data_IF_505541629077
#
_entry.id   IF_505541629077
#
_cell.length_a   1.000
_cell.length_b   1.000
_cell.length_c   1.000
_cell.angle_alpha   90.00
_cell.angle_beta   90.00
_cell.angle_gamma   90.00
#
_symmetry.space_group_name_H-M   'P 1'
#
loop_
_entity.id
_entity.type
_entity.pdbx_description
1 polymer ?
#
# COMPACT_ATOMS: atom_id res chain seq x y z
N UNK A 1 3.57 -15.08 -17.27
CA UNK A 1 2.11 -15.52 -16.71
C UNK A 1 1.69 -14.55 -15.84
N UNK A 2 0.58 -14.30 -15.64
CA UNK A 2 -0.36 -13.85 -14.69
C UNK A 2 0.17 -14.58 -13.41
N UNK A 3 0.83 -13.81 -11.93
CA UNK A 3 1.00 -14.48 -11.01
C UNK A 3 -0.33 -15.05 -10.23
N UNK A 4 -0.01 -16.01 -10.14
CA UNK A 4 -1.27 -17.13 -9.30
C UNK A 4 -1.87 -16.33 -7.67
N UNK A 5 -1.11 -15.94 -7.19
CA UNK A 5 -0.92 -15.16 -5.52
C UNK A 5 -0.93 -14.19 -5.16
N UNK A 6 -0.99 -13.42 -4.79
CA UNK A 6 -0.84 -11.49 -4.60
C UNK A 6 -1.19 -12.05 -2.55
N UNK A 7 0.61 -11.14 -2.36
CA UNK A 7 0.35 -10.97 -0.97
C UNK A 7 0.72 -9.02 -0.83
N UNK A 8 0.03 -8.27 -0.12
CA UNK A 8 0.42 -7.12 0.20
C UNK A 8 0.83 -7.47 1.42
N UNK A 9 2.14 -6.52 1.98
CA UNK A 9 2.91 -5.95 3.35
C UNK A 9 2.56 -4.35 3.14
N UNK A 10 2.17 -4.52 4.38
CA UNK A 10 1.73 -2.98 4.62
C UNK A 10 2.07 -2.20 5.99
N UNK A 11 2.14 -1.04 6.49
CA UNK A 11 2.68 -0.40 7.42
C UNK A 11 1.56 -1.12 8.87
N UNK A 12 0.49 -0.30 8.67
CA UNK A 12 -0.33 -0.22 9.62
C UNK A 12 -1.75 -0.89 8.95
N UNK A 13 -2.99 -0.36 10.04
CA UNK A 13 -4.47 -1.01 10.35
C UNK A 13 -4.99 0.09 8.95
N UNK A 14 -4.40 1.01 9.14
CA UNK A 14 -5.41 2.15 8.08
C UNK A 14 -4.95 1.74 6.65
N UNK A 15 -3.72 1.94 6.10
CA UNK A 15 -3.36 1.03 4.98
C UNK A 15 -4.32 -0.05 4.60
N UNK A 16 -4.11 -1.52 5.41
CA UNK A 16 -5.02 -3.25 5.59
C UNK A 16 -6.16 -2.70 5.53
N UNK A 17 -7.04 -1.75 6.17
CA UNK A 17 -8.41 -1.43 5.90
C UNK A 17 -9.10 -0.50 4.15
N UNK A 18 -7.66 0.43 4.12
CA UNK A 18 -7.46 0.85 2.72
C UNK A 18 -7.82 -0.41 1.87
N UNK A 19 -6.64 -1.12 1.52
CA UNK A 19 -6.46 -2.13 0.86
C UNK A 19 -7.78 -3.34 0.36
N UNK A 20 -8.16 -3.78 1.51
CA UNK A 20 -9.34 -4.09 1.82
C UNK A 20 -10.64 -3.78 1.02
N UNK A 21 -10.84 -2.48 1.37
CA UNK A 21 -11.57 -1.54 0.21
C UNK A 21 -11.39 -1.45 -1.23
N UNK A 22 -10.16 -1.33 -1.44
CA UNK A 22 -9.65 -1.55 -2.60
C UNK A 22 -9.85 -2.37 -3.93
N UNK A 23 -9.69 -3.54 -2.76
CA UNK A 23 -9.92 -4.39 -3.43
C UNK A 23 -10.66 -5.07 -3.72
N UNK A 24 -11.70 -5.11 -2.78
CA UNK A 24 -12.98 -6.30 -2.63
C UNK A 24 -14.11 -5.30 -2.93
N UNK A 25 -14.49 -3.76 -2.52
CA UNK A 25 -15.39 -2.99 -2.76
C UNK A 25 -15.15 -2.33 -4.09
N UNK A 26 -14.23 -1.71 -4.20
CA UNK A 26 -14.02 -0.88 -5.11
C UNK A 26 -13.57 -1.69 -6.72
N UNK A 27 -13.05 -2.65 -6.24
CA UNK A 27 -12.22 -3.69 -7.34
C UNK A 27 -11.01 -2.95 -8.30
N UNK A 28 -10.46 -2.04 -7.96
CA UNK A 28 -9.36 -1.06 -8.29
C UNK A 28 -8.11 -1.88 -8.29
N UNK A 29 -8.26 -2.46 -7.63
CA UNK A 29 -6.94 -3.39 -7.96
C UNK A 29 -6.60 -4.68 -7.67
N UNK A 30 -5.71 -5.49 -7.92
CA UNK A 30 -5.80 -6.67 -7.56
C UNK A 30 -6.49 -7.51 -6.45
N UNK A 31 -6.99 -8.71 -6.60
CA UNK A 31 -7.53 -9.20 -5.11
C UNK A 31 -5.98 -10.10 -4.46
N UNK A 32 -5.60 -10.23 -3.17
CA UNK A 32 -4.59 -10.52 -2.17
C UNK A 32 -4.90 -10.81 -0.98
N UNK A 33 -3.90 -11.62 -0.48
CA UNK A 33 -4.44 -11.40 1.05
C UNK A 33 -3.25 -9.95 1.30
N UNK A 34 -3.44 -9.64 2.56
CA UNK A 34 -2.50 -8.36 3.34
C UNK A 34 -2.11 -9.12 4.61
N UNK A 35 -1.29 -8.23 4.91
CA UNK A 35 -0.76 -8.99 6.19
C UNK A 35 0.36 -7.36 6.57
N UNK A 36 0.04 -6.91 7.77
CA UNK A 36 0.63 -6.07 8.46
C UNK A 36 2.37 -6.31 8.62
N UNK A 37 2.86 -5.25 8.15
CA UNK A 37 4.26 -5.72 8.19
C UNK A 37 5.24 -4.56 8.04
N UNK A 38 5.35 -3.55 8.81
CA UNK A 38 6.63 -2.24 8.12
C UNK A 38 7.42 -2.83 7.66
N UNK A 39 8.12 -2.88 5.98
CA UNK A 39 8.69 -3.26 5.57
C UNK A 39 10.64 -2.49 5.53
N UNK A 40 9.92 -1.28 6.20
CA UNK A 40 10.98 0.10 6.18
C UNK A 40 11.47 -0.24 7.67
N UNK A 41 10.77 -0.77 8.48
CA UNK A 41 11.50 -0.54 10.04
C UNK A 41 11.62 -2.32 10.42
N UNK A 42 10.78 -3.13 9.84
CA UNK A 42 11.02 -3.90 10.26
C UNK A 42 11.62 -5.57 9.34
N UNK A 43 12.78 -6.42 9.18
CA UNK A 43 13.11 -7.43 8.79
C UNK A 43 12.43 -8.41 8.24
N UNK A 44 11.96 -9.05 7.00
CA UNK A 44 11.28 -10.30 6.75
C UNK A 44 12.17 -11.19 7.58
N UNK A 45 11.38 -12.17 8.38
CA UNK A 45 11.62 -13.49 8.98
C UNK A 45 11.98 -14.75 8.15
N UNK A 46 12.66 -15.78 7.72
CA UNK A 46 12.59 -16.80 7.44
C UNK A 46 11.34 -17.50 7.39
N UNK A 47 10.50 -17.95 8.58
CA UNK A 47 9.32 -18.08 8.35
C UNK A 47 8.36 -17.43 8.04
N UNK A 48 8.48 -16.27 7.77
CA UNK A 48 7.13 -15.63 7.15
C UNK A 48 7.49 -16.00 5.66
N UNK A 49 8.85 -16.53 5.24
CA UNK A 49 8.50 -16.38 3.83
C UNK A 49 8.39 -18.20 3.24
N UNK A 50 8.81 -19.00 4.31
CA UNK A 50 8.29 -19.94 4.05
C UNK A 50 6.77 -20.74 4.17
N UNK A 51 5.76 -19.54 5.20
CA UNK A 51 4.21 -19.43 4.54
C UNK A 51 4.23 -19.10 3.17
N UNK A 52 4.98 -18.44 2.51
CA UNK A 52 4.20 -18.14 0.88
C UNK A 52 4.37 -19.27 -0.08
N UNK A 53 2.94 -19.46 -0.58
CA UNK A 53 2.46 -20.00 -1.80
C UNK A 53 3.40 -19.78 -2.85
N UNK A 54 4.12 -20.92 -3.16
CA UNK A 54 4.98 -21.10 -4.73
C UNK A 54 4.20 -20.17 -5.88
N UNK A 55 4.85 -18.90 -6.96
CA UNK A 55 4.10 -18.43 -7.42
C UNK A 55 3.69 -16.96 -6.85
N UNK A 56 3.70 -16.68 -6.14
CA UNK A 56 3.10 -15.11 -4.94
C UNK A 56 3.74 -14.00 -5.13
N UNK A 57 3.27 -13.07 -5.96
CA UNK A 57 2.97 -11.63 -5.94
C UNK A 57 3.28 -11.21 -5.18
N UNK A 58 4.74 -10.24 -4.76
CA UNK A 58 4.90 -9.61 -3.20
C UNK A 58 4.51 -8.53 -3.45
N UNK A 59 3.66 -7.39 -2.84
CA UNK A 59 3.44 -6.05 -2.95
C UNK A 59 3.75 -5.77 -1.72
N UNK A 60 4.90 -5.02 -1.52
CA UNK A 60 5.29 -3.58 -0.42
C UNK A 60 4.48 -2.52 -0.61
N UNK A 61 3.85 -1.87 -0.11
CA UNK A 61 3.41 -0.86 0.07
C UNK A 61 4.33 0.03 1.90
N UNK A 62 4.26 1.17 1.23
CA UNK A 62 5.23 1.76 2.67
C UNK A 62 5.97 3.38 2.49
N UNK A 63 5.57 3.81 3.41
CA UNK A 63 5.27 5.69 3.45
C UNK A 63 7.60 5.75 3.38
N UNK A 64 7.61 6.84 2.80
CA UNK A 64 9.01 7.79 2.14
C UNK A 64 9.40 8.70 3.23
N UNK A 65 8.37 8.68 4.06
CA UNK A 65 8.84 9.90 5.40
C UNK A 65 10.02 9.06 6.74
N UNK A 66 9.90 7.65 6.56
CA UNK A 66 10.78 7.40 7.54
C UNK A 66 12.29 6.79 7.07
N UNK A 67 13.18 7.28 7.27
CA UNK A 67 14.65 7.19 6.75
C UNK A 67 15.44 6.07 6.46
N UNK A 68 15.10 4.81 6.68
CA UNK A 68 15.31 3.43 6.94
C UNK A 68 15.05 2.60 5.46
N UNK A 69 15.95 3.07 4.71
CA UNK A 69 16.16 2.42 3.00
C UNK A 69 16.50 1.14 3.52
N UNK A 70 17.62 0.90 4.42
CA UNK A 70 18.71 -0.16 4.76
C UNK A 70 17.88 -1.15 4.85
N UNK A 71 16.93 -1.48 5.75
CA UNK A 71 15.52 -2.41 5.84
C UNK A 71 15.31 -2.58 4.87
N UNK A 72 14.37 -2.08 4.11
CA UNK A 72 13.48 -2.38 2.64
C UNK A 72 14.56 -3.16 1.95
N UNK A 73 16.43 -2.42 1.95
CA UNK A 73 17.01 -3.08 0.67
C UNK A 73 17.15 -4.88 1.53
N UNK A 74 17.40 -5.04 2.25
CA UNK A 74 17.96 -6.63 3.29
C UNK A 74 16.29 -6.69 2.54
N UNK A 75 14.98 -6.65 2.99
CA UNK A 75 14.31 -7.04 2.74
C UNK A 75 13.70 -7.68 1.41
N UNK A 76 14.07 -6.52 0.32
CA UNK A 76 14.42 -6.67 -1.22
C UNK A 76 15.25 -8.10 -1.60
N UNK A 77 16.38 -7.73 -0.83
CA UNK A 77 17.13 -8.91 -1.47
C UNK A 77 16.83 -10.57 -0.59
N UNK A 78 16.53 -10.84 0.41
CA UNK A 78 15.85 -12.09 0.99
C UNK A 78 14.50 -12.26 0.13
N UNK A 79 13.54 -11.18 -0.55
CA UNK A 79 12.56 -11.95 -1.74
C UNK A 79 12.88 -12.25 -2.88
N UNK A 80 14.19 -11.54 -3.73
CA UNK A 80 14.59 -12.07 -4.69
C UNK A 80 15.24 -13.25 -4.47
N UNK A 81 15.53 -13.63 -2.97
CA UNK A 81 16.16 -15.09 -3.10
C UNK A 81 15.07 -16.31 -3.33
N UNK A 82 13.47 -15.74 -2.45
CA UNK A 82 12.52 -16.88 -2.63
C UNK A 82 12.37 -17.08 -3.35
N UNK A 83 12.17 -18.55 -3.63
CA UNK A 83 11.63 -19.38 -4.56
C UNK A 83 10.26 -19.61 -4.85
N UNK A 84 9.75 -19.27 -3.74
CA UNK A 84 7.99 -19.38 -3.79
C UNK A 84 7.44 -17.86 -4.48
N UNK A 85 8.64 -16.67 -4.22
CA UNK A 85 8.25 -15.48 -4.55
C UNK A 85 8.30 -14.89 -6.46
N UNK A 86 7.46 -15.11 -7.09
CA UNK A 86 7.73 -14.96 -8.69
C UNK A 86 8.16 -13.35 -8.80
N UNK A 87 7.23 -12.09 -8.60
CA UNK A 87 7.18 -11.29 -8.33
C UNK A 87 7.53 -10.41 -7.32
N UNK A 88 7.96 -9.15 -7.35
CA UNK A 88 8.10 -7.81 -6.42
C UNK A 88 7.63 -6.77 -7.04
N UNK A 89 6.53 -6.06 -6.05
CA UNK A 89 6.10 -4.73 -6.57
C UNK A 89 6.14 -3.81 -5.97
N UNK A 90 7.10 -2.83 -5.49
CA UNK A 90 6.80 -1.52 -5.06
C UNK A 90 6.29 -0.56 -4.81
N UNK A 91 5.56 0.03 -4.00
CA UNK A 91 4.35 0.91 -3.91
C UNK A 91 5.06 2.02 -2.56
N UNK A 92 5.95 2.81 -3.01
CA UNK A 92 6.22 3.98 -2.13
C UNK A 92 5.17 5.01 -1.66
N UNK A 93 4.77 5.51 -0.93
CA UNK A 93 3.86 6.45 -0.42
C UNK A 93 4.61 7.45 -0.03
N UNK A 94 4.14 8.42 -0.95
CA UNK A 94 4.61 10.04 -0.98
C UNK A 94 4.13 11.35 -0.28
N UNK A 95 4.45 11.39 1.09
CA UNK A 95 5.53 10.95 1.82
C UNK A 95 5.09 9.72 2.68
N UNK A 96 3.18 9.59 2.50
CA UNK A 96 2.63 9.07 3.50
C UNK A 96 1.15 9.05 3.03
N UNK A 97 0.18 7.91 3.06
CA UNK A 97 -1.10 7.52 3.08
C UNK A 97 -1.90 8.70 2.98
N UNK A 98 -1.69 9.88 3.97
CA UNK A 98 -2.69 10.61 3.98
C UNK A 98 -2.50 11.65 3.02
N UNK A 99 -0.95 11.97 2.37
CA UNK A 99 -0.98 12.47 1.23
C UNK A 99 -1.11 11.91 0.33
N UNK A 100 -0.97 10.88 -0.10
CA UNK A 100 -1.88 9.89 -0.97
C UNK A 100 -2.92 10.19 -1.30
N UNK A 101 -3.67 10.26 0.14
CA UNK A 101 -5.10 10.59 0.16
C UNK A 101 -5.77 12.04 -0.23
N UNK A 102 -5.20 12.82 0.14
CA UNK A 102 -5.64 14.20 -0.30
C UNK A 102 -4.91 14.49 -1.97
N UNK A 103 -4.04 14.13 -3.14
CA UNK A 103 -3.69 13.49 -3.91
C UNK A 103 -4.51 13.02 -4.63
N UNK A 104 -5.56 12.19 -4.09
CA UNK A 104 -6.32 11.31 -5.21
C UNK A 104 -8.16 11.29 -4.51
N UNK A 105 -8.37 12.34 -3.60
CA UNK A 105 -9.24 13.10 -3.45
C UNK A 105 -9.63 14.15 -3.72
N UNK A 106 -11.03 14.54 -3.80
CA UNK A 106 -11.07 15.94 -4.03
C UNK A 106 -11.15 16.79 -2.46
N UNK A 107 -9.89 16.59 -1.61
CA UNK A 107 -9.46 17.18 -0.12
C UNK A 107 -8.84 18.20 0.13
N UNK A 108 -8.60 19.07 1.05
CA UNK A 108 -7.60 19.82 1.77
C UNK A 108 -6.69 18.90 2.51
N UNK A 109 -7.17 17.76 3.50
CA UNK A 109 -6.63 17.36 4.29
C UNK A 109 -7.56 16.22 4.30
N UNK A 110 -6.28 15.07 4.70
CA UNK A 110 -6.97 13.69 5.01
C UNK A 110 -7.84 13.83 5.92
N UNK A 111 -8.23 14.19 7.10
CA UNK A 111 -8.85 14.34 8.06
C UNK A 111 -10.56 14.41 7.60
N UNK A 112 -10.60 15.21 6.50
CA UNK A 112 -11.83 15.83 5.93
C UNK A 112 -12.57 14.65 5.24
N UNK A 113 -11.79 13.19 4.59
CA UNK A 113 -12.50 12.29 4.08
C UNK A 113 -13.39 11.65 4.66
N UNK A 114 -13.22 11.53 6.24
CA UNK A 114 -13.95 11.06 7.42
C UNK A 114 -14.64 11.91 8.28
N UNK A 115 -14.34 12.98 8.03
CA UNK A 115 -14.82 14.18 8.82
C UNK A 115 -14.27 14.16 10.15
N UNK A 116 -13.22 13.59 10.46
CA UNK A 116 -12.73 13.80 11.38
C UNK A 116 -12.14 15.10 12.26
N UNK A 117 -12.28 15.60 13.57
CA UNK A 117 -12.04 17.10 14.44
C UNK A 117 -10.77 17.24 14.13
N UNK A 118 -9.74 16.34 14.09
CA UNK A 118 -8.25 16.67 13.55
C UNK A 118 -7.45 15.55 12.94
N UNK A 119 -6.39 15.47 12.10
CA UNK A 119 -5.43 15.21 11.55
C UNK A 119 -4.79 13.81 12.55
N UNK A 120 -4.61 14.32 13.77
CA UNK A 120 -4.46 13.29 14.59
C UNK A 120 -4.99 12.35 14.87
N UNK A 121 -6.49 12.46 14.86
CA UNK A 121 -7.64 11.14 14.87
C UNK A 121 -8.19 10.51 13.79
N UNK A 122 -7.38 10.77 12.74
CA UNK A 122 -7.90 10.71 11.33
C UNK A 122 -7.37 8.65 10.94
N UNK A 123 -6.47 8.59 12.00
CA UNK A 123 -6.22 6.95 11.43
C UNK A 123 -7.50 6.12 12.51
N UNK A 124 -7.64 6.68 13.56
CA UNK A 124 -8.70 5.70 14.34
C UNK A 124 -10.00 6.30 13.85
N UNK A 125 -10.59 7.30 13.29
CA UNK A 125 -11.76 7.02 12.76
C UNK A 125 -12.02 6.99 11.19
N UNK A 126 -11.26 6.99 10.78
CA UNK A 126 -10.83 6.12 8.70
C UNK A 126 -10.80 4.63 9.31
N UNK A 127 -10.34 3.65 10.37
CA UNK A 127 -10.51 2.23 10.99
C UNK A 127 -11.97 1.98 11.15
N UNK A 128 -12.61 3.00 11.79
CA UNK A 128 -13.83 2.86 12.97
C UNK A 128 -14.76 2.99 11.08
N UNK A 129 -14.80 3.93 10.28
CA UNK A 129 -15.88 4.35 9.42
C UNK A 129 -16.36 2.89 8.33
N UNK A 130 -17.55 3.03 9.08
CA UNK A 130 -18.31 1.45 8.51
C UNK A 130 -17.75 1.94 6.83
N UNK A 131 -18.83 3.16 6.37
CA UNK A 131 -19.14 3.35 5.09
C UNK A 131 -17.53 3.93 4.37
N UNK A 132 -16.80 3.41 4.36
CA UNK A 132 -15.32 4.02 3.89
C UNK A 132 -15.73 4.36 2.25
N UNK A 133 -16.05 3.02 1.66
CA UNK A 133 -15.95 3.31 0.37
C UNK A 133 -17.29 4.73 -0.16
N UNK A 134 -18.56 4.48 0.56
CA UNK A 134 -18.87 5.88 0.19
C UNK A 134 -18.52 7.44 0.54
N UNK A 135 -17.26 7.10 1.22
CA UNK A 135 -16.70 8.55 1.82
C UNK A 135 -15.72 8.35 0.69
N UNK A 136 -15.16 7.37 0.13
CA UNK A 136 -13.75 7.81 -1.12
C UNK A 136 -14.60 8.09 -2.41
N UNK A 137 -16.38 7.57 -2.56
CA UNK A 137 -16.85 8.24 -3.46
C UNK A 137 -17.10 9.64 -3.43
N UNK A 138 -17.36 9.66 -2.15
CA UNK A 138 -18.22 11.42 -1.70
C UNK A 138 -17.23 12.18 -2.77
N UNK A 139 -15.88 12.13 -1.87
CA UNK A 139 -14.62 12.55 -2.44
C UNK A 139 -13.79 12.30 -4.04
N UNK A 140 -14.54 12.01 -4.76
CA UNK A 140 -14.68 11.64 -5.93
C UNK A 140 -12.77 10.94 -6.48
N UNK A 141 -12.70 9.81 -5.32
CA UNK A 141 -11.46 9.18 -5.31
C UNK A 141 -10.82 8.56 -6.64
N UNK A 142 -9.88 9.01 -6.91
CA UNK A 142 -9.46 8.24 -8.35
C UNK A 142 -8.01 7.31 -8.15
N UNK A 143 -8.39 6.42 -8.48
CA UNK A 143 -7.14 5.34 -8.32
C UNK A 143 -5.81 5.52 -9.19
N UNK A 144 -5.85 6.55 -10.83
CA UNK A 144 -5.20 7.01 -11.41
C UNK A 144 -4.59 8.15 -10.83
N UNK A 145 -4.42 8.59 -9.85
CA UNK A 145 -4.09 9.68 -9.22
C UNK A 145 -3.34 9.43 -7.56
N UNK A 146 -3.99 7.95 -7.46
CA UNK A 146 -3.42 7.50 -6.32
C UNK A 146 -2.05 6.73 -6.34
N UNK A 147 -1.03 6.47 -5.43
CA UNK A 147 0.25 6.43 -5.54
C UNK A 147 0.88 6.65 -7.01
N UNK A 148 0.41 7.63 -7.37
CA UNK A 148 1.24 8.22 -8.60
C UNK A 148 2.55 8.64 -8.86
N UNK A 149 2.83 9.47 -7.66
CA UNK A 149 4.46 9.84 -7.08
C UNK A 149 5.14 9.20 -7.07
N UNK A 150 6.75 9.71 -7.45
CA UNK A 150 7.95 8.95 -7.30
C UNK A 150 8.72 9.76 -6.32
N UNK A 151 9.53 8.60 -5.22
CA UNK A 151 9.84 8.76 -4.17
C UNK A 151 11.10 9.74 -4.44
N UNK A 152 11.38 10.47 -3.50
CA UNK A 152 12.70 11.40 -3.48
C UNK A 152 13.66 10.84 -2.82
N UNK A 153 14.80 11.46 -2.45
CA UNK A 153 15.66 10.89 -1.55
C UNK A 153 14.88 10.11 -0.22
N UNK A 154 15.83 9.46 1.10
CA UNK A 154 16.38 8.00 0.41
C UNK A 154 16.18 7.22 -0.49
N UNK A 155 14.80 7.29 -1.15
CA UNK A 155 13.88 6.24 -1.74
C UNK A 155 14.21 6.47 -3.97
N UNK A 156 14.88 7.66 -4.04
CA UNK A 156 14.88 7.56 -5.34
C UNK A 156 15.10 6.58 -6.36
N UNK A 157 15.99 5.72 -6.12
CA UNK A 157 15.86 4.60 -6.73
C UNK A 157 14.83 2.95 -6.51
N UNK A 158 14.05 3.39 -5.78
CA UNK A 158 12.92 2.73 -6.09
C UNK A 158 11.83 2.78 -6.56
N UNK A 159 11.95 1.97 -7.53
CA UNK A 159 10.38 2.51 -8.77
C UNK A 159 9.13 1.97 -8.23
N UNK A 160 8.46 2.98 -7.88
CA UNK A 160 6.84 2.76 -8.21
C UNK A 160 6.00 2.07 -9.09
N UNK A 161 5.83 1.16 -8.57
CA UNK A 161 5.35 -0.35 -9.75
C UNK A 161 3.65 -0.05 -9.73
N UNK A 162 2.56 0.82 -8.99
CA UNK A 162 1.32 0.53 -8.43
C UNK A 162 0.56 0.54 -9.36
N UNK A 163 1.19 0.78 -10.88
CA UNK A 163 0.05 0.32 -12.17
C UNK A 163 0.38 -1.12 -12.43
N UNK A 164 0.99 -2.09 -11.56
CA UNK A 164 1.21 -3.10 -12.07
C UNK A 164 -0.25 -3.67 -11.40
N UNK A 165 -0.50 -3.75 -10.25
CA UNK A 165 -1.76 -4.12 -9.35
C UNK A 165 -2.98 -3.14 -9.70
N UNK A 166 -2.80 -1.83 -10.03
CA UNK A 166 -4.28 -1.54 -10.42
C UNK A 166 -4.63 -1.86 -11.80
N UNK A 167 -6.30 -1.75 -11.86
CA UNK A 167 -6.83 -2.16 -13.14
C UNK A 167 -6.87 -1.18 -13.74
N UNK A 168 -6.44 -0.47 -14.72
CA UNK A 168 -6.19 0.96 -15.22
C UNK A 168 -8.16 0.57 -15.86
N UNK A 169 -9.02 1.65 -15.46
CA UNK A 169 -10.00 1.84 -15.96
C UNK A 169 -10.32 1.81 -17.55
N UNK A 170 -11.27 0.83 -18.05
CA UNK A 170 -11.58 0.37 -19.37
C UNK A 170 -12.14 2.08 -20.03
#
# INVERSE_FOLDING_TARGET
MRSKFIQYYVEGETEERLIHVLKADLKVILPGKVQKLNVVECELTNARLMTLRPGTMIVLVFDTDTGYIDVLNKNLVKLKKCSSVSEIVTIPQIPNLEEELVRSCCIKKAAELTGSKSGKDFKSDFIQTKNLTGKLLEHHFDIRQFWCGQPEKPYHNIANQAERIKFAGS
#
